data_IF_604378716975
#
_entry.id   IF_604378716975
#
_cell.length_a   1.000
_cell.length_b   1.000
_cell.length_c   1.000
_cell.angle_alpha   90.00
_cell.angle_beta   90.00
_cell.angle_gamma   90.00
#
_symmetry.space_group_name_H-M   'P 1'
#
loop_
_entity.id
_entity.type
_entity.pdbx_description
1 polymer ?
#
# COMPACT_ATOMS: atom_id res chain seq x y z
N UNK A 1 26.43 -2.58 -18.72
CA UNK A 1 26.61 -2.90 -20.03
C UNK A 1 26.79 -4.85 -19.66
N UNK A 2 26.83 -5.56 -20.25
CA UNK A 2 26.18 -5.40 -22.21
C UNK A 2 25.74 -6.73 -21.92
N UNK A 3 24.62 -7.11 -22.04
CA UNK A 3 23.85 -8.12 -23.71
C UNK A 3 24.73 -8.63 -23.82
N UNK A 4 24.62 -9.97 -24.53
CA UNK A 4 24.69 -10.96 -25.91
C UNK A 4 23.47 -11.71 -25.92
N UNK A 5 22.66 -11.55 -27.69
CA UNK A 5 21.95 -12.30 -27.91
C UNK A 5 22.32 -13.14 -28.66
N UNK A 6 21.36 -13.73 -29.78
CA UNK A 6 22.04 -14.55 -30.87
C UNK A 6 21.84 -16.29 -30.93
N UNK A 7 21.22 -17.25 -31.31
CA UNK A 7 21.11 -16.93 -33.07
C UNK A 7 19.89 -18.07 -33.63
N UNK A 8 18.77 -17.84 -34.66
CA UNK A 8 18.44 -18.08 -35.18
C UNK A 8 18.30 -18.99 -36.10
N UNK A 9 17.13 -19.94 -36.54
CA UNK A 9 17.10 -20.83 -37.97
C UNK A 9 15.88 -20.49 -38.39
N UNK A 10 15.49 -20.50 -39.59
CA UNK A 10 14.42 -20.13 -40.39
C UNK A 10 14.29 -21.32 -41.33
N UNK A 11 13.17 -21.43 -41.97
CA UNK A 11 12.98 -22.14 -43.48
C UNK A 11 11.28 -22.77 -43.79
N UNK A 12 10.95 -21.66 -44.33
CA UNK A 12 10.17 -21.97 -46.15
C UNK A 12 9.06 -23.19 -46.51
N UNK A 13 8.87 -23.30 -47.01
CA UNK A 13 7.04 -22.61 -47.96
C UNK A 13 6.23 -23.29 -48.68
N UNK A 14 5.44 -22.86 -49.16
CA UNK A 14 4.45 -23.15 -49.88
C UNK A 14 3.28 -24.65 -50.66
N UNK A 15 2.34 -24.79 -50.62
CA UNK A 15 1.43 -24.27 -51.92
C UNK A 15 1.04 -25.64 -52.53
N UNK A 16 0.01 -26.13 -52.73
CA UNK A 16 -1.00 -25.05 -53.58
C UNK A 16 -2.28 -26.56 -54.11
N UNK A 17 -3.55 -25.95 -54.14
CA UNK A 17 -4.70 -26.79 -55.59
C UNK A 17 -4.82 -28.06 -55.24
N UNK A 18 -6.55 -27.47 -56.09
CA UNK A 18 -7.19 -28.16 -56.81
C UNK A 18 -8.17 -29.45 -57.09
N UNK A 19 -9.60 -29.05 -57.66
CA UNK A 19 -10.34 -30.31 -58.49
C UNK A 19 -11.50 -30.96 -57.47
N UNK A 20 -12.24 -31.22 -57.52
CA UNK A 20 -13.58 -30.59 -58.89
C UNK A 20 -14.15 -31.97 -59.37
N UNK A 21 -15.95 -32.10 -58.46
CA UNK A 21 -16.45 -32.46 -60.02
C UNK A 21 -17.38 -33.48 -59.61
N UNK A 22 -18.79 -33.73 -59.56
CA UNK A 22 -19.78 -34.22 -60.37
C UNK A 22 -19.86 -36.03 -60.29
N UNK A 23 -21.40 -36.18 -59.74
CA UNK A 23 -21.97 -37.25 -60.46
C UNK A 23 -22.83 -38.06 -59.75
N UNK A 24 -23.95 -37.78 -59.94
CA UNK A 24 -25.24 -38.53 -59.78
C UNK A 24 -25.76 -39.85 -58.53
N UNK A 25 -27.14 -39.14 -58.38
CA UNK A 25 -28.23 -39.88 -56.98
C UNK A 25 -28.95 -41.09 -57.73
N UNK A 26 -28.49 -42.24 -57.29
CA UNK A 26 -29.34 -43.63 -56.71
C UNK A 26 -29.68 -43.85 -55.21
N UNK A 27 -31.36 -43.51 -55.30
CA UNK A 27 -32.13 -44.18 -53.87
C UNK A 27 -31.68 -45.93 -53.91
N UNK A 28 -31.66 -46.72 -53.01
CA UNK A 28 -32.20 -47.73 -52.71
C UNK A 28 -32.01 -48.47 -51.27
N UNK A 29 -32.54 -48.11 -50.44
CA UNK A 29 -32.75 -49.10 -49.51
C UNK A 29 -31.92 -51.06 -49.68
N UNK A 30 -31.34 -50.81 -48.79
CA UNK A 30 -30.68 -52.28 -47.98
C UNK A 30 -29.97 -51.42 -46.53
N UNK A 31 -30.71 -51.80 -45.50
CA UNK A 31 -30.51 -51.23 -44.21
C UNK A 31 -29.60 -52.89 -43.64
N UNK A 32 -28.47 -52.66 -43.84
CA UNK A 32 -27.87 -53.59 -43.29
C UNK A 32 -25.75 -53.32 -43.16
N UNK A 33 -25.36 -53.04 -41.86
CA UNK A 33 -24.06 -53.66 -41.39
C UNK A 33 -22.75 -52.37 -42.65
N UNK A 34 -22.38 -51.75 -41.59
CA UNK A 34 -20.94 -50.90 -41.92
C UNK A 34 -20.97 -49.93 -40.61
N UNK A 35 -21.13 -50.65 -39.33
CA UNK A 35 -20.69 -49.77 -38.56
C UNK A 35 -18.93 -49.91 -38.07
N UNK A 36 -18.15 -49.41 -39.26
CA UNK A 36 -16.76 -49.49 -38.94
C UNK A 36 -16.40 -48.72 -37.92
N UNK A 37 -16.25 -50.14 -36.71
CA UNK A 37 -15.75 -50.14 -35.55
C UNK A 37 -14.66 -48.64 -35.07
N UNK A 38 -14.71 -48.58 -34.14
CA UNK A 38 -14.55 -47.23 -33.59
C UNK A 38 -13.11 -47.66 -33.14
N UNK A 39 -11.82 -48.17 -33.48
CA UNK A 39 -11.24 -48.50 -32.71
C UNK A 39 -10.56 -48.07 -30.83
N UNK A 40 -10.41 -48.86 -29.94
CA UNK A 40 -10.36 -48.45 -29.18
C UNK A 40 -9.29 -47.26 -28.87
N UNK A 41 -8.01 -47.59 -29.75
CA UNK A 41 -6.78 -46.50 -29.75
C UNK A 41 -7.02 -44.83 -30.10
N UNK A 42 -8.41 -44.84 -31.19
CA UNK A 42 -8.83 -43.67 -31.49
C UNK A 42 -9.94 -42.95 -30.00
N UNK A 43 -10.27 -43.25 -29.79
CA UNK A 43 -11.65 -43.50 -28.39
C UNK A 43 -10.23 -42.63 -27.21
N UNK A 44 -9.40 -43.25 -27.08
CA UNK A 44 -8.36 -42.93 -26.38
C UNK A 44 -7.67 -41.53 -26.53
N UNK A 45 -7.00 -41.59 -27.50
CA UNK A 45 -6.91 -40.44 -28.31
C UNK A 45 -7.89 -39.15 -27.86
N UNK A 46 -9.10 -39.19 -28.35
CA UNK A 46 -10.07 -37.79 -28.44
C UNK A 46 -10.62 -37.54 -26.76
N UNK A 47 -10.71 -38.82 -26.02
CA UNK A 47 -10.55 -38.72 -24.65
C UNK A 47 -9.15 -37.67 -23.77
N UNK A 48 -8.06 -38.01 -24.44
CA UNK A 48 -6.77 -37.04 -24.25
C UNK A 48 -6.94 -35.62 -25.01
N UNK A 49 -7.96 -35.66 -26.26
CA UNK A 49 -7.90 -34.10 -26.74
C UNK A 49 -8.40 -33.45 -25.58
N UNK A 50 -10.03 -33.91 -25.85
CA UNK A 50 -11.11 -33.27 -24.51
C UNK A 50 -10.26 -33.20 -23.43
N UNK A 51 -9.67 -33.64 -22.82
CA UNK A 51 -9.16 -34.03 -21.52
C UNK A 51 -8.29 -32.58 -21.53
N UNK A 52 -7.39 -32.33 -22.68
CA UNK A 52 -5.99 -31.22 -23.15
C UNK A 52 -7.29 -30.07 -22.97
N UNK A 53 -8.19 -29.87 -23.41
CA UNK A 53 -9.00 -28.72 -23.85
C UNK A 53 -9.77 -28.09 -22.38
N UNK A 54 -10.34 -29.15 -22.08
CA UNK A 54 -11.06 -28.53 -20.35
C UNK A 54 -9.64 -28.19 -19.85
N UNK A 55 -8.71 -28.62 -19.92
CA UNK A 55 -7.33 -28.46 -18.95
C UNK A 55 -7.25 -26.53 -19.25
N UNK A 56 -7.08 -26.18 -20.87
CA UNK A 56 -6.83 -25.16 -21.43
C UNK A 56 -8.02 -24.23 -20.82
N UNK A 57 -8.98 -24.72 -21.14
CA UNK A 57 -10.60 -23.79 -20.71
C UNK A 57 -10.04 -23.23 -18.97
N UNK A 58 -10.23 -24.39 -17.97
CA UNK A 58 -9.83 -24.15 -16.74
C UNK A 58 -9.22 -23.18 -16.34
N UNK A 59 -7.40 -22.69 -17.27
CA UNK A 59 -6.49 -22.28 -17.23
C UNK A 59 -6.75 -20.78 -17.52
N UNK A 60 -7.31 -20.70 -18.43
CA UNK A 60 -7.55 -19.86 -19.13
C UNK A 60 -8.94 -18.65 -18.37
N UNK A 61 -9.96 -19.35 -17.88
CA UNK A 61 -10.86 -18.83 -16.77
C UNK A 61 -10.51 -18.29 -15.47
N UNK A 62 -9.19 -19.09 -15.14
CA UNK A 62 -8.69 -19.11 -13.71
C UNK A 62 -7.81 -17.70 -14.17
N UNK A 63 -7.03 -17.59 -15.04
CA UNK A 63 -6.32 -16.17 -15.44
C UNK A 63 -6.92 -14.77 -15.81
N UNK A 64 -8.39 -15.60 -16.15
CA UNK A 64 -9.06 -14.49 -16.54
C UNK A 64 -9.89 -14.19 -15.33
N UNK A 65 -10.56 -14.67 -14.35
CA UNK A 65 -10.62 -14.71 -12.75
C UNK A 65 -9.61 -13.63 -12.14
N UNK A 66 -8.26 -13.87 -12.60
CA UNK A 66 -7.39 -13.48 -11.37
C UNK A 66 -6.92 -12.13 -11.96
N UNK A 67 -6.88 -11.94 -13.75
CA UNK A 67 -6.79 -11.03 -14.03
C UNK A 67 -8.12 -9.74 -13.67
N UNK A 68 -9.20 -9.99 -13.52
CA UNK A 68 -10.17 -9.42 -13.42
C UNK A 68 -10.28 -8.73 -12.18
N UNK A 69 -9.44 -9.58 -10.93
CA UNK A 69 -9.24 -9.57 -10.07
C UNK A 69 -8.25 -8.79 -9.07
N UNK A 70 -7.59 -8.75 -10.25
CA UNK A 70 -6.30 -7.69 -10.31
C UNK A 70 -6.38 -5.88 -11.10
N UNK A 71 -7.54 -6.16 -12.17
CA UNK A 71 -7.96 -4.85 -12.83
C UNK A 71 -8.77 -3.69 -11.89
N UNK A 72 -9.95 -4.75 -10.94
CA UNK A 72 -10.41 -3.88 -10.00
C UNK A 72 -9.99 -3.18 -8.54
N UNK A 73 -8.66 -2.39 -9.16
CA UNK A 73 -7.87 -1.78 -7.61
C UNK A 73 -7.93 -0.62 -9.16
N UNK A 74 -8.80 -0.29 -8.83
CA UNK A 74 -8.64 1.24 -9.07
C UNK A 74 -8.19 2.16 -8.80
N UNK A 75 -7.00 3.04 -8.06
CA UNK A 75 -6.22 3.53 -7.17
C UNK A 75 -7.01 4.88 -7.25
N UNK A 76 -8.14 4.58 -5.90
CA UNK A 76 -9.13 5.63 -5.99
C UNK A 76 -8.25 6.78 -4.70
N UNK A 77 -7.14 7.58 -5.32
CA UNK A 77 -6.23 7.89 -5.06
C UNK A 77 -7.13 9.70 -4.39
N UNK A 78 -7.67 8.88 -3.27
CA UNK A 78 -8.54 10.29 -2.74
C UNK A 78 -8.07 11.41 -1.96
N UNK A 79 -7.96 12.31 -3.28
CA UNK A 79 -8.65 13.74 -3.31
C UNK A 79 -7.93 14.49 -2.00
N UNK A 80 -6.87 14.49 -1.73
CA UNK A 80 -5.54 15.62 -1.33
C UNK A 80 -4.70 16.42 -1.49
N UNK A 81 -4.72 15.94 -3.38
CA UNK A 81 -3.83 16.51 -4.04
C UNK A 81 -4.39 18.33 -4.19
N UNK A 82 -5.03 18.45 -4.05
CA UNK A 82 -6.11 20.13 -4.16
C UNK A 82 -5.45 20.93 -2.59
N UNK A 83 -5.04 20.57 -1.56
CA UNK A 83 -4.59 21.58 -0.94
C UNK A 83 -3.20 22.18 -1.68
N UNK A 84 -3.48 22.26 -3.21
CA UNK A 84 -2.23 23.10 -3.49
C UNK A 84 -0.79 23.66 -3.27
N UNK A 85 0.06 22.89 -3.55
CA UNK A 85 0.99 23.44 -3.61
C UNK A 85 1.73 25.22 -3.89
N UNK A 86 0.23 25.54 -4.04
CA UNK A 86 1.07 26.90 -4.36
C UNK A 86 1.22 27.66 -3.12
N UNK A 87 2.59 27.30 -2.41
CA UNK A 87 3.01 28.28 -1.37
C UNK A 87 4.17 27.72 -1.47
N UNK A 88 5.48 27.47 -2.53
CA UNK A 88 6.74 27.68 -1.93
C UNK A 88 7.14 28.55 -1.70
N UNK A 89 6.37 29.40 -0.72
CA UNK A 89 6.81 30.69 0.10
C UNK A 89 6.45 30.82 1.97
N UNK A 90 5.72 30.02 2.57
CA UNK A 90 5.37 29.76 3.52
C UNK A 90 6.35 28.50 4.06
N UNK A 91 7.67 28.55 3.72
CA UNK A 91 8.16 27.27 4.64
C UNK A 91 8.88 27.54 5.64
N UNK A 92 8.49 27.36 6.91
CA UNK A 92 9.37 27.83 8.17
C UNK A 92 10.62 27.12 9.01
N UNK A 93 11.62 28.25 8.74
CA UNK A 93 12.91 28.07 9.22
C UNK A 93 12.73 28.07 10.71
N UNK A 94 13.16 26.79 11.42
CA UNK A 94 13.05 26.39 12.55
C UNK A 94 14.00 25.73 13.18
N UNK A 95 14.48 25.37 14.60
CA UNK A 95 14.92 24.45 14.98
C UNK A 95 14.35 23.24 15.72
N UNK A 96 14.51 21.97 16.23
CA UNK A 96 13.94 21.10 16.73
C UNK A 96 13.69 21.47 18.16
N UNK A 97 14.90 22.42 18.95
CA UNK A 97 15.07 22.92 20.62
C UNK A 97 15.21 22.05 21.65
N UNK A 98 15.02 22.20 22.61
CA UNK A 98 14.94 21.40 23.51
C UNK A 98 14.03 21.76 24.65
N UNK A 99 13.13 21.31 24.74
CA UNK A 99 11.38 21.28 25.60
C UNK A 99 11.66 20.10 26.35
N UNK A 100 12.22 20.45 27.78
CA UNK A 100 12.30 18.97 28.93
C UNK A 100 10.56 18.40 29.19
N UNK A 101 9.99 19.50 29.44
CA UNK A 101 8.64 19.42 29.44
C UNK A 101 7.96 17.70 28.13
N UNK A 102 8.51 17.59 26.85
CA UNK A 102 8.22 16.40 26.43
C UNK A 102 9.63 15.12 26.24
N UNK A 103 10.43 16.09 27.23
CA UNK A 103 11.67 14.28 27.04
C UNK A 103 11.17 14.12 28.54
N UNK A 104 10.38 13.77 28.90
CA UNK A 104 9.67 12.66 29.74
C UNK A 104 8.92 11.79 30.03
N UNK A 105 8.81 11.15 30.97
CA UNK A 105 7.78 9.89 31.35
C UNK A 105 6.64 10.61 32.49
N UNK A 106 7.42 11.38 33.33
CA UNK A 106 6.99 11.92 34.34
C UNK A 106 5.23 12.37 34.22
N UNK A 107 4.31 12.04 35.10
CA UNK A 107 2.51 11.91 35.02
C UNK A 107 2.20 13.73 35.18
N UNK A 108 3.40 14.37 35.15
CA UNK A 108 3.48 15.83 35.37
C UNK A 108 2.92 16.78 33.95
N UNK A 109 3.49 16.15 33.07
CA UNK A 109 3.14 16.38 31.60
C UNK A 109 2.39 15.57 30.70
N UNK A 110 1.50 15.14 31.50
CA UNK A 110 0.72 13.93 30.63
C UNK A 110 -0.52 15.06 29.80
N UNK A 111 -0.74 16.25 30.49
CA UNK A 111 -1.44 17.09 29.99
C UNK A 111 -1.27 17.61 28.26
N UNK A 112 0.23 17.64 27.61
CA UNK A 112 0.92 17.90 26.99
C UNK A 112 0.42 16.93 25.74
N UNK A 113 -0.20 15.71 26.13
CA UNK A 113 -0.06 14.20 25.28
C UNK A 113 -1.71 14.31 25.24
N UNK A 114 -2.66 14.41 26.32
CA UNK A 114 -3.91 14.66 25.95
C UNK A 114 -4.87 14.50 24.43
N UNK A 115 -4.80 15.62 24.17
CA UNK A 115 -5.02 15.81 22.75
C UNK A 115 -5.28 14.62 21.93
N UNK A 116 -3.74 13.80 21.66
CA UNK A 116 -3.52 13.11 20.63
C UNK A 116 -3.91 11.38 21.02
N UNK A 117 -4.31 11.57 22.28
CA UNK A 117 -4.66 9.74 22.59
C UNK A 117 -5.93 9.54 22.26
N UNK A 118 -7.29 10.67 22.24
CA UNK A 118 -8.12 10.02 21.52
C UNK A 118 -8.31 8.93 20.50
N UNK A 119 -8.77 8.29 20.23
CA UNK A 119 -9.26 7.62 18.79
C UNK A 119 -9.63 8.01 17.43
N UNK A 120 -10.40 8.97 17.87
CA UNK A 120 -10.86 9.98 16.58
C UNK A 120 -9.76 11.59 16.97
N UNK A 121 -8.91 11.23 17.38
CA UNK A 121 -7.63 12.40 17.51
C UNK A 121 -6.94 12.96 16.02
N UNK A 122 -6.75 12.18 15.31
CA UNK A 122 -6.52 12.60 13.62
C UNK A 122 -7.64 11.98 12.40
N UNK A 123 -8.90 11.83 13.09
CA UNK A 123 -9.35 11.48 12.17
C UNK A 123 -10.45 12.74 11.64
N UNK A 124 -10.50 13.23 10.52
CA UNK A 124 -11.52 13.99 9.47
C UNK A 124 -12.45 13.70 8.69
N UNK A 125 -13.45 14.76 8.51
CA UNK A 125 -14.57 14.54 7.74
C UNK A 125 -13.54 14.79 5.97
N UNK A 126 -13.91 13.89 5.17
CA UNK A 126 -13.54 14.27 3.63
C UNK A 126 -15.04 14.54 2.89
N UNK A 127 -14.97 15.00 1.87
CA UNK A 127 -15.53 15.51 1.17
C UNK A 127 -16.40 14.06 0.71
N UNK A 128 -18.31 14.58 0.91
CA UNK A 128 -18.65 13.24 0.42
C UNK A 128 -18.80 13.07 -1.00
N UNK A 129 -18.18 11.77 -1.44
CA UNK A 129 -18.25 10.96 -2.79
C UNK A 129 -19.23 11.31 -3.48
N UNK A 130 -19.37 11.35 -4.82
CA UNK A 130 -20.89 11.56 -5.62
C UNK A 130 -21.87 10.97 -5.12
N UNK A 131 -21.81 9.81 -4.36
CA UNK A 131 -22.92 9.10 -3.44
C UNK A 131 -23.55 9.25 -2.47
N UNK A 132 -22.83 10.34 -1.92
CA UNK A 132 -23.87 11.29 -0.70
C UNK A 132 -22.88 10.26 0.95
N UNK A 133 -22.26 9.72 0.61
CA UNK A 133 -21.38 8.60 1.69
C UNK A 133 -20.30 9.86 1.91
N UNK A 134 -20.16 10.01 3.72
CA UNK A 134 -19.52 11.05 4.28
C UNK A 134 -17.73 10.25 4.06
N UNK A 135 -16.96 9.84 3.57
CA UNK A 135 -15.79 9.34 3.98
C UNK A 135 -15.07 10.05 5.35
N UNK A 136 -14.23 9.05 5.88
CA UNK A 136 -13.36 9.57 6.83
C UNK A 136 -12.08 9.31 6.52
N UNK A 137 -11.27 10.19 6.92
CA UNK A 137 -9.49 9.85 6.82
C UNK A 137 -8.87 10.54 8.19
N UNK A 138 -7.44 10.12 7.72
CA UNK A 138 -6.62 10.74 8.89
C UNK A 138 -5.43 11.61 8.36
N UNK A 139 -5.20 12.66 9.33
CA UNK A 139 -4.47 13.82 8.65
C UNK A 139 -3.20 13.04 9.32
N UNK A 140 -1.97 12.81 8.29
CA UNK A 140 -1.16 11.94 8.72
C UNK A 140 -0.22 12.68 9.64
N UNK A 141 -0.21 13.75 9.85
CA UNK A 141 0.60 14.42 11.15
C UNK A 141 0.19 14.34 12.44
N UNK A 142 -0.89 14.20 12.12
CA UNK A 142 -2.22 14.04 13.65
C UNK A 142 -2.20 12.60 13.67
N UNK A 143 -1.60 11.84 13.22
CA UNK A 143 -1.63 10.21 13.13
C UNK A 143 -0.21 9.86 13.60
N UNK A 144 0.61 10.79 13.26
CA UNK A 144 2.11 10.58 13.67
C UNK A 144 2.18 10.97 15.55
N UNK A 145 1.46 12.47 15.62
CA UNK A 145 1.40 12.66 16.78
C UNK A 145 0.70 11.48 17.95
N UNK A 146 -0.31 10.96 17.59
CA UNK A 146 -1.24 10.17 18.53
C UNK A 146 -0.58 8.50 18.39
N UNK A 147 0.85 8.43 17.63
CA UNK A 147 1.32 7.17 17.46
C UNK A 147 2.58 7.53 18.64
N UNK A 148 3.05 8.41 18.38
CA UNK A 148 4.02 9.05 19.71
C UNK A 148 3.49 9.09 20.68
N UNK A 149 2.54 9.66 21.20
CA UNK A 149 1.64 9.80 22.80
C UNK A 149 1.41 8.42 22.84
N UNK A 150 0.61 7.72 22.39
CA UNK A 150 0.77 5.88 22.90
C UNK A 150 1.98 5.08 22.95
N UNK A 151 3.24 5.85 21.96
CA UNK A 151 4.30 5.35 22.24
C UNK A 151 5.15 5.75 23.93
N UNK A 152 5.17 6.87 24.04
CA UNK A 152 5.30 7.01 25.12
C UNK A 152 4.00 6.81 26.34
N UNK A 153 2.95 6.40 26.43
CA UNK A 153 2.13 5.73 27.59
C UNK A 153 2.81 4.72 27.26
N UNK A 154 2.94 3.69 26.51
CA UNK A 154 3.46 2.82 26.97
C UNK A 154 4.45 2.43 27.64
N UNK A 155 5.40 3.18 27.23
CA UNK A 155 6.80 3.34 28.06
C UNK A 155 6.57 3.71 29.70
N UNK A 156 5.39 4.38 29.93
CA UNK A 156 4.69 4.75 31.41
C UNK A 156 4.26 3.70 31.72
N UNK A 157 3.25 2.69 31.12
CA UNK A 157 2.89 1.80 32.01
C UNK A 157 3.75 0.48 32.28
N UNK A 158 4.77 0.40 31.17
CA UNK A 158 6.09 -0.25 31.02
C UNK A 158 7.05 -0.05 32.59
N UNK A 159 7.25 1.48 32.84
CA UNK A 159 7.63 2.06 33.90
C UNK A 159 7.11 1.64 35.32
N UNK A 160 5.81 1.64 35.23
CA UNK A 160 4.96 1.28 36.43
C UNK A 160 4.71 0.04 36.66
N UNK A 161 5.36 -1.26 35.91
CA UNK A 161 5.30 -2.35 36.05
C UNK A 161 4.46 -3.17 35.48
N UNK A 162 4.06 -2.51 34.52
CA UNK A 162 2.89 -3.28 33.63
C UNK A 162 3.56 -4.55 32.53
N UNK A 163 3.48 -5.85 31.92
CA UNK A 163 4.08 -6.11 31.04
C UNK A 163 3.12 -5.76 29.60
N UNK A 164 3.72 -4.59 28.99
CA UNK A 164 2.79 -4.05 27.74
C UNK A 164 3.18 -4.67 26.67
N UNK A 165 4.04 -6.53 26.42
CA UNK A 165 3.84 -7.29 25.86
C UNK A 165 5.37 -7.41 24.97
N UNK A 166 5.68 -7.91 24.22
CA UNK A 166 6.47 -8.17 23.31
C UNK A 166 6.46 -7.72 21.07
N UNK A 167 5.02 -8.20 20.91
CA UNK A 167 4.56 -7.62 18.98
C UNK A 167 3.00 -7.20 19.50
N UNK A 168 2.67 -7.56 17.82
CA UNK A 168 1.26 -6.76 17.81
C UNK A 168 0.41 -8.17 18.46
N UNK A 169 0.75 -9.10 19.08
CA UNK A 169 -0.41 -10.04 18.77
C UNK A 169 -0.60 -9.45 20.73
N UNK A 170 0.78 -8.94 21.18
CA UNK A 170 0.13 -8.69 23.18
C UNK A 170 -0.30 -7.24 23.00
N UNK A 171 0.23 -6.33 22.43
CA UNK A 171 -0.11 -5.11 22.01
C UNK A 171 -0.39 -4.42 20.34
N UNK A 172 -1.80 -4.07 20.34
CA UNK A 172 -2.19 -3.42 18.89
C UNK A 172 -1.67 -2.45 18.75
N UNK A 173 -1.09 -1.42 19.56
CA UNK A 173 -1.06 -0.20 19.20
C UNK A 173 0.32 0.23 19.22
N UNK A 174 1.23 -0.12 20.32
CA UNK A 174 3.08 0.43 20.58
C UNK A 174 3.58 -0.46 18.81
N UNK A 175 3.76 -1.43 18.54
CA UNK A 175 4.34 -2.04 17.85
C UNK A 175 4.09 -1.88 16.43
N UNK A 176 2.25 -1.42 15.90
CA UNK A 176 2.33 -0.35 14.72
C UNK A 176 2.63 0.77 14.91
N UNK A 177 2.83 1.35 15.78
CA UNK A 177 3.28 2.95 15.74
C UNK A 177 4.77 3.09 16.02
N UNK A 178 5.68 1.95 16.41
CA UNK A 178 6.96 1.81 16.06
C UNK A 178 7.16 1.68 14.52
N UNK A 179 6.31 0.66 13.73
CA UNK A 179 6.76 0.37 12.59
C UNK A 179 5.97 1.60 11.20
N UNK A 180 4.96 2.43 11.93
CA UNK A 180 4.16 3.53 11.29
C UNK A 180 5.67 4.69 10.98
N UNK A 181 5.80 4.79 12.14
CA UNK A 181 6.87 5.88 12.36
C UNK A 181 7.97 5.85 11.75
N UNK A 182 8.53 4.69 11.68
CA UNK A 182 9.97 3.91 10.84
C UNK A 182 9.16 4.57 9.67
N UNK A 183 8.80 3.85 8.85
CA UNK A 183 7.93 4.29 7.61
C UNK A 183 7.70 5.70 7.22
N UNK A 184 7.24 6.09 8.04
CA UNK A 184 7.37 7.80 7.98
C UNK A 184 8.27 8.23 7.34
N UNK A 185 9.37 7.97 8.38
CA UNK A 185 10.99 8.76 8.23
C UNK A 185 11.51 8.06 7.17
N UNK A 186 11.02 7.15 7.12
CA UNK A 186 11.90 6.52 5.55
C UNK A 186 10.79 6.90 4.83
N UNK A 187 9.82 7.66 4.38
CA UNK A 187 8.97 7.87 3.28
C UNK A 187 9.43 9.54 3.46
N UNK A 188 9.99 10.34 4.54
CA UNK A 188 10.28 12.07 4.53
C UNK A 188 12.20 12.06 4.30
N UNK A 189 12.61 10.92 4.09
CA UNK A 189 14.11 10.51 3.53
C UNK A 189 14.88 11.87 4.02
N UNK A 190 14.90 12.79 5.70
CA UNK A 190 15.32 13.90 5.72
C UNK A 190 17.03 13.58 5.86
N UNK A 191 17.88 14.14 4.63
CA UNK A 191 18.89 14.44 4.64
C UNK A 191 19.86 15.77 5.24
N UNK A 192 19.37 15.82 6.34
CA UNK A 192 19.66 17.01 6.84
C UNK A 192 21.16 16.16 7.92
N UNK A 193 22.07 16.68 7.57
CA UNK A 193 23.48 16.37 8.35
C UNK A 193 23.78 16.99 9.68
N UNK A 194 23.32 16.51 11.29
CA UNK A 194 23.20 16.81 12.84
C UNK A 194 25.10 16.60 12.61
N UNK A 195 25.11 17.58 13.57
CA UNK A 195 26.44 17.95 14.24
C UNK A 195 26.37 17.91 15.26
N UNK A 196 27.65 17.83 16.20
CA UNK A 196 27.16 17.98 17.65
C UNK A 196 27.50 19.50 17.97
N UNK A 197 26.86 19.58 18.98
CA UNK A 197 26.60 21.44 19.40
C UNK A 197 27.31 21.99 20.00
N UNK A 198 27.78 22.98 19.64
CA UNK A 198 28.67 24.07 20.62
C UNK A 198 28.12 24.88 21.54
N UNK A 199 28.71 24.60 22.86
CA UNK A 199 28.19 24.87 23.93
C UNK A 199 29.35 25.57 24.35
N UNK A 200 28.89 27.38 24.72
CA UNK A 200 29.82 28.23 24.99
C UNK A 200 31.63 28.39 24.37
N UNK A 201 31.13 28.32 23.01
CA UNK A 201 32.14 27.84 21.47
C UNK A 201 33.13 27.12 21.85
N UNK A 202 32.88 26.09 22.63
CA UNK A 202 33.50 24.19 23.13
C UNK A 202 32.43 23.55 22.10
N UNK A 203 32.91 22.91 21.36
CA UNK A 203 32.83 21.53 20.63
C UNK A 203 32.30 20.22 21.40
N UNK A 204 31.16 20.39 21.72
CA UNK A 204 30.80 18.98 22.54
C UNK A 204 30.71 17.50 21.48
N UNK A 205 31.75 16.81 21.76
CA UNK A 205 31.40 15.69 20.46
C UNK A 205 31.08 14.43 20.75
N UNK A 206 30.51 14.62 22.21
CA UNK A 206 29.40 13.42 23.04
C UNK A 206 28.44 13.17 22.69
N UNK A 207 27.78 14.25 21.90
CA UNK A 207 26.39 14.16 21.67
C UNK A 207 25.87 14.72 19.98
N UNK A 208 25.16 14.11 19.52
CA UNK A 208 24.43 14.34 18.47
C UNK A 208 23.01 14.51 18.52
N UNK A 209 22.20 15.48 18.82
CA UNK A 209 20.66 15.45 19.18
C UNK A 209 20.34 16.42 18.06
N UNK A 210 20.53 17.07 16.82
CA UNK A 210 20.25 17.87 16.10
C UNK A 210 19.30 19.10 16.69
N UNK A 211 19.20 19.02 17.98
CA UNK A 211 18.10 20.12 18.87
C UNK A 211 18.44 21.80 18.06
N UNK A 212 19.48 22.28 17.71
CA UNK A 212 20.27 23.47 16.98
C UNK A 212 20.81 23.69 15.83
N UNK A 213 20.08 22.28 14.83
CA UNK A 213 20.06 22.34 13.48
C UNK A 213 19.58 22.81 12.72
N UNK A 214 19.08 23.78 11.68
CA UNK A 214 18.28 24.22 11.01
C UNK A 214 17.55 23.68 10.16
N UNK A 215 16.45 23.75 10.32
CA UNK A 215 15.47 22.98 9.54
C UNK A 215 13.81 23.97 8.57
N UNK A 216 13.96 23.21 7.58
CA UNK A 216 12.67 23.23 6.76
C UNK A 216 11.41 22.71 6.95
N UNK A 217 10.53 23.26 7.89
CA UNK A 217 9.41 22.53 8.52
C UNK A 217 8.04 23.34 7.34
N UNK A 218 7.79 22.31 7.27
CA UNK A 218 6.30 22.79 6.51
C UNK A 218 5.19 23.31 7.01
N UNK A 219 4.40 24.73 7.06
CA UNK A 219 3.42 25.22 7.93
C UNK A 219 2.43 24.18 8.29
N UNK A 220 2.32 23.92 9.43
CA UNK A 220 0.75 23.07 10.19
C UNK A 220 -0.01 24.00 10.84
N UNK A 221 -0.30 25.20 11.07
CA UNK A 221 -1.12 25.62 11.18
C UNK A 221 -2.44 25.50 10.80
N UNK A 222 -2.34 25.85 9.33
CA UNK A 222 -3.55 25.32 8.76
C UNK A 222 -3.80 23.77 8.95
N UNK A 223 -3.26 22.98 9.43
CA UNK A 223 -3.69 21.24 9.44
C UNK A 223 -4.52 21.09 11.06
N UNK A 224 -3.98 22.31 11.78
CA UNK A 224 -4.49 22.44 13.25
C UNK A 224 -6.35 22.98 12.93
N UNK A 225 -6.27 24.20 12.38
CA UNK A 225 -7.46 24.64 11.77
C UNK A 225 -8.31 23.54 10.86
N UNK A 226 -7.86 22.78 10.44
CA UNK A 226 -8.89 22.17 9.73
C UNK A 226 -9.44 20.87 10.35
N UNK A 227 -8.37 20.60 11.06
CA UNK A 227 -8.88 19.37 11.97
C UNK A 227 -9.62 20.32 12.82
N UNK A 228 -9.65 20.99 13.45
CA UNK A 228 -10.82 21.89 14.34
C UNK A 228 -12.21 22.00 13.43
N UNK A 229 -12.14 22.67 12.21
CA UNK A 229 -13.66 22.63 11.65
C UNK A 229 -13.90 20.98 10.84
N UNK A 230 -13.14 20.16 10.90
CA UNK A 230 -13.56 19.17 10.31
C UNK A 230 -13.73 17.60 10.70
N UNK A 231 -13.16 18.40 12.16
CA UNK A 231 -12.96 16.49 12.57
C UNK A 231 -14.25 15.53 13.06
N UNK A 232 -13.87 14.32 12.97
CA UNK A 232 -15.12 13.28 12.88
C UNK A 232 -14.86 13.39 14.09
N UNK A 233 -16.13 14.19 15.32
CA UNK A 233 -17.07 13.83 16.38
C UNK A 233 -17.68 12.29 15.92
N UNK A 234 -17.01 11.46 16.17
CA UNK A 234 -18.13 10.14 16.16
C UNK A 234 -17.16 8.62 16.27
N UNK A 235 -16.18 8.79 17.92
CA UNK A 235 -16.08 7.44 18.51
C UNK A 235 -16.27 7.82 20.11
N UNK A 236 -17.03 8.49 20.61
CA UNK A 236 -17.45 8.76 22.15
C UNK A 236 -18.54 7.98 22.34
#
# INVERSE_FOLDING_TARGET
MLYEKVQQTDVDNSDAENNGGHGDIQHAWLWETSHKAYGPRRLINDLAIIGLLVLLLVNTLALWHFNTTKRSSSEQYFGLDSYSDTSDSNETISTYGFDQRYMTLSAKYDHLWDDMLPEDSSIVKLPDTADGDTSIGAIAMFHQLHCLAWLRKSLQRAQDGEDIGTDLRDNSHWPHCLDYLRMTFLCQADFTIERPPVINGTLRPDGIDGADDIRHCKPNKALFDYRAAYGAERFS
#
